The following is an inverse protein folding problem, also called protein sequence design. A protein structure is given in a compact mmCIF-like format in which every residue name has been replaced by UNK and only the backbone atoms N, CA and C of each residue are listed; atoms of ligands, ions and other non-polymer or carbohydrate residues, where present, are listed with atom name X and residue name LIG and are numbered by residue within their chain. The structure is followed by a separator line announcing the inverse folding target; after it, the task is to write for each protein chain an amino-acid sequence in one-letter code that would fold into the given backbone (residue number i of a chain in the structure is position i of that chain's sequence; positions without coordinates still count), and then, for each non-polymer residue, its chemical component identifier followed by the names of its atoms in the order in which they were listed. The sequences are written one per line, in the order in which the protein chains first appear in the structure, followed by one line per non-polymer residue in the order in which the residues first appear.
data_IF_651759038234
#
_entry.id   IF_651759038234
#
_cell.length_a   1.000
_cell.length_b   1.000
_cell.length_c   1.000
_cell.angle_alpha   90.00
_cell.angle_beta   90.00
_cell.angle_gamma   90.00
#
_symmetry.space_group_name_H-M   'P 1'
#
loop_
_entity.id
_entity.type
_entity.pdbx_description
1 polymer ?
#
# COMPACT_ATOMS: atom_id res chain seq x y z
N UNK A 1 13.71 49.52 -1.52
CA UNK A 1 13.59 48.61 -0.25
C UNK A 1 13.77 47.62 -1.41
N UNK A 2 14.66 46.67 -1.29
CA UNK A 2 14.86 45.41 -1.35
C UNK A 2 13.93 44.41 -0.98
N UNK A 3 13.06 43.79 -1.82
CA UNK A 3 12.10 42.71 -1.11
C UNK A 3 12.94 41.51 -0.66
N UNK A 4 12.33 41.34 0.30
CA UNK A 4 13.14 39.77 1.75
C UNK A 4 13.07 38.71 0.44
N UNK A 5 14.59 38.00 0.40
CA UNK A 5 14.55 36.95 -0.29
C UNK A 5 13.28 35.93 -0.01
N UNK A 6 12.67 35.33 -1.26
CA UNK A 6 11.01 34.66 -0.95
C UNK A 6 11.41 33.43 0.34
N UNK A 7 10.37 33.40 1.39
CA UNK A 7 10.50 32.97 2.61
C UNK A 7 11.17 31.08 1.89
N UNK A 8 12.01 31.40 2.92
CA UNK A 8 12.57 29.86 2.47
C UNK A 8 11.74 28.77 2.95
N UNK A 9 12.08 27.90 1.68
CA UNK A 9 11.17 26.71 2.30
C UNK A 9 11.01 25.95 2.93
N UNK A 10 10.12 26.16 4.31
CA UNK A 10 10.08 25.80 5.44
C UNK A 10 8.93 24.52 5.62
N UNK A 11 8.44 24.25 4.41
CA UNK A 11 7.06 23.41 4.23
C UNK A 11 7.71 22.41 3.76
N UNK A 12 7.23 20.93 3.85
CA UNK A 12 7.87 19.86 3.70
C UNK A 12 7.07 19.85 2.26
N UNK A 13 7.65 19.31 1.31
CA UNK A 13 6.91 19.08 0.18
C UNK A 13 7.30 17.78 -0.41
N UNK A 14 6.68 16.33 -0.97
CA UNK A 14 6.30 14.85 -1.45
C UNK A 14 6.07 14.97 -2.30
N UNK A 15 6.84 14.26 -3.22
CA UNK A 15 6.60 13.68 -4.48
C UNK A 15 6.67 12.19 -4.44
N UNK A 16 6.14 11.41 -4.62
CA UNK A 16 5.92 9.79 -4.62
C UNK A 16 6.33 9.47 -5.81
N UNK A 17 7.34 8.60 -5.95
CA UNK A 17 7.96 8.39 -7.43
C UNK A 17 8.31 6.88 -7.51
N UNK A 18 7.59 6.12 -6.75
CA UNK A 18 6.94 4.27 -6.33
C UNK A 18 6.77 4.04 -7.97
N UNK A 19 6.22 4.76 -8.24
CA UNK A 19 6.39 3.64 -9.87
C UNK A 19 6.96 3.85 -11.02
N UNK A 20 8.05 4.92 -10.84
CA UNK A 20 8.79 5.43 -11.58
C UNK A 20 10.26 4.56 -11.27
N UNK A 21 10.06 4.36 -9.66
CA UNK A 21 11.26 3.32 -9.21
C UNK A 21 10.93 2.34 -9.52
N UNK A 22 10.22 1.39 -9.53
CA UNK A 22 9.74 0.32 -10.52
C UNK A 22 10.28 0.15 -11.44
N UNK A 23 9.89 1.00 -12.44
CA UNK A 23 10.30 1.30 -13.99
C UNK A 23 12.40 1.05 -13.99
N UNK A 24 12.73 1.88 -13.25
CA UNK A 24 14.06 1.95 -13.03
C UNK A 24 14.94 0.89 -12.47
N UNK A 25 14.63 0.21 -11.52
CA UNK A 25 14.76 -1.19 -11.26
C UNK A 25 14.56 -2.32 -11.89
N UNK A 26 13.79 -2.60 -12.74
CA UNK A 26 13.37 -3.21 -14.09
C UNK A 26 14.13 -2.94 -14.70
N UNK A 27 14.94 -1.67 -14.84
CA UNK A 27 15.80 -1.41 -16.18
C UNK A 27 17.17 -1.49 -15.89
N UNK A 28 17.46 -0.91 -14.94
CA UNK A 28 18.65 -1.16 -14.17
C UNK A 28 19.16 -2.30 -14.09
N UNK A 29 18.76 -3.16 -12.90
CA UNK A 29 19.13 -4.63 -12.37
C UNK A 29 19.39 -5.12 -13.63
N UNK A 30 18.85 -5.83 -14.43
CA UNK A 30 18.94 -6.21 -15.93
C UNK A 30 20.24 -5.81 -16.69
N UNK A 31 21.09 -4.56 -16.26
CA UNK A 31 21.88 -4.73 -16.94
C UNK A 31 23.39 -5.12 -16.20
N UNK A 32 22.84 -5.78 -14.45
CA UNK A 32 24.36 -6.77 -14.40
C UNK A 32 24.41 -7.56 -15.03
N UNK A 33 25.50 -8.02 -15.10
CA UNK A 33 26.29 -8.97 -15.50
C UNK A 33 27.73 -9.25 -15.12
N UNK A 34 28.14 -10.59 -14.53
CA UNK A 34 29.07 -10.44 -13.56
C UNK A 34 30.17 -12.04 -13.85
N UNK A 35 31.36 -11.67 -14.48
CA UNK A 35 32.20 -12.80 -14.85
C UNK A 35 32.57 -13.73 -13.60
N UNK A 36 32.36 -15.15 -13.86
CA UNK A 36 33.17 -15.82 -12.54
C UNK A 36 34.06 -16.09 -12.59
N UNK A 37 34.73 -16.62 -12.17
CA UNK A 37 35.90 -17.07 -11.52
C UNK A 37 36.60 -18.07 -13.18
N UNK A 38 35.79 -18.80 -13.66
CA UNK A 38 36.76 -19.64 -14.50
C UNK A 38 36.60 -18.93 -16.04
N UNK A 39 36.69 -19.28 -16.96
CA UNK A 39 37.07 -18.94 -18.21
C UNK A 39 35.59 -19.48 -18.45
N UNK A 40 34.38 -18.71 -19.11
CA UNK A 40 33.17 -18.94 -19.51
C UNK A 40 32.30 -18.93 -18.72
N UNK A 41 32.52 -18.92 -17.39
CA UNK A 41 31.17 -18.52 -15.75
C UNK A 41 30.83 -16.89 -15.90
N UNK A 42 29.60 -17.29 -16.23
CA UNK A 42 28.92 -15.91 -16.09
C UNK A 42 27.56 -15.76 -15.52
N UNK A 43 27.56 -14.74 -14.52
CA UNK A 43 26.19 -14.73 -13.53
C UNK A 43 25.49 -13.09 -13.99
N UNK A 44 24.26 -12.99 -14.16
CA UNK A 44 23.63 -12.54 -14.56
C UNK A 44 21.96 -12.10 -13.85
N UNK A 45 21.57 -10.95 -13.72
CA UNK A 45 20.39 -10.92 -13.38
C UNK A 45 19.40 -10.50 -14.53
N UNK A 46 18.25 -11.76 -14.92
CA UNK A 46 17.26 -11.79 -15.85
C UNK A 46 16.50 -10.63 -15.67
N UNK A 47 15.45 -10.42 -14.85
CA UNK A 47 14.80 -9.27 -14.63
C UNK A 47 14.02 -9.28 -12.83
N UNK A 48 13.62 -8.09 -12.49
CA UNK A 48 13.45 -7.51 -11.52
C UNK A 48 11.69 -8.30 -11.43
N UNK A 49 10.92 -9.24 -11.09
CA UNK A 49 9.58 -9.75 -10.65
C UNK A 49 8.60 -8.59 -9.85
N UNK A 50 8.97 -8.32 -8.85
CA UNK A 50 8.60 -7.45 -7.90
C UNK A 50 9.01 -6.77 -7.41
N UNK A 51 8.52 -5.60 -7.02
CA UNK A 51 9.04 -4.16 -5.79
C UNK A 51 7.69 -3.57 -4.95
N UNK A 52 7.97 -4.21 -4.00
CA UNK A 52 7.44 -3.67 -3.05
C UNK A 52 7.37 -2.40 -1.80
N UNK A 53 6.58 -1.54 -1.42
CA UNK A 53 7.68 -0.21 -0.39
C UNK A 53 7.03 1.16 -1.35
N UNK A 54 7.65 1.57 -0.82
CA UNK A 54 7.14 3.40 -0.68
C UNK A 54 8.68 3.75 -1.35
N UNK A 55 8.85 4.70 -2.25
CA UNK A 55 9.67 5.54 -3.00
C UNK A 55 9.01 7.39 -2.90
N UNK A 56 9.81 8.08 -2.30
CA UNK A 56 9.04 9.20 -1.91
C UNK A 56 10.58 10.63 -2.06
N UNK A 57 10.27 11.49 -3.01
CA UNK A 57 11.32 12.50 -2.97
C UNK A 57 11.05 13.72 -2.42
N UNK A 58 11.50 13.92 -0.77
CA UNK A 58 11.19 15.11 -0.20
C UNK A 58 11.74 16.66 -0.48
N UNK A 59 11.34 17.85 -0.25
CA UNK A 59 12.03 19.39 -0.26
C UNK A 59 11.80 19.63 1.22
N UNK A 60 12.58 19.61 2.22
CA UNK A 60 12.87 20.73 3.30
C UNK A 60 14.12 21.33 3.02
N UNK A 61 13.81 22.74 3.79
CA UNK A 61 14.65 23.74 3.42
C UNK A 61 15.85 23.91 2.47
N UNK A 62 14.72 23.80 1.16
CA UNK A 62 15.79 23.85 0.22
C UNK A 62 16.45 22.99 -0.32
N UNK A 63 16.34 21.77 0.87
CA UNK A 63 17.68 20.20 0.12
C UNK A 63 16.17 19.37 -0.10
N UNK A 64 16.83 18.79 -1.41
CA UNK A 64 15.72 17.59 -1.86
C UNK A 64 16.39 16.48 -1.01
N UNK A 65 15.10 15.38 -0.43
CA UNK A 65 15.70 14.67 0.46
C UNK A 65 15.08 12.79 0.04
N UNK A 66 15.39 12.13 -0.66
CA UNK A 66 15.13 10.92 -1.11
C UNK A 66 14.65 10.03 0.30
N UNK A 67 13.70 9.83 0.41
CA UNK A 67 12.95 8.44 1.38
C UNK A 67 12.22 7.26 0.58
N UNK A 68 12.98 6.41 1.23
CA UNK A 68 12.47 4.83 0.31
C UNK A 68 12.67 3.93 1.38
N UNK A 69 12.16 2.82 1.22
CA UNK A 69 11.89 1.16 1.64
C UNK A 69 11.53 0.48 0.99
N UNK A 70 12.24 0.22 0.10
CA UNK A 70 11.60 -1.15 -0.75
C UNK A 70 12.10 -2.88 -0.55
N UNK A 71 11.41 -3.77 -0.61
CA UNK A 71 12.21 -5.03 -1.05
C UNK A 71 11.76 -5.14 -2.79
N UNK A 72 12.86 -5.92 -2.69
CA UNK A 72 12.78 -6.25 -4.08
C UNK A 72 13.03 -7.57 -4.91
N UNK A 73 12.15 -8.45 -5.70
CA UNK A 73 12.45 -9.42 -5.85
C UNK A 73 13.16 -9.96 -7.38
N UNK A 74 14.48 -10.16 -7.58
CA UNK A 74 14.62 -10.58 -8.86
C UNK A 74 14.71 -11.90 -9.31
N UNK A 75 14.74 -12.32 -10.36
CA UNK A 75 15.50 -13.80 -11.32
C UNK A 75 16.97 -13.16 -11.31
N UNK A 76 17.74 -14.38 -11.06
CA UNK A 76 19.26 -14.32 -11.57
C UNK A 76 19.98 -15.58 -12.35
N UNK A 77 20.19 -15.95 -13.38
CA UNK A 77 20.83 -16.58 -14.30
C UNK A 77 22.19 -16.71 -14.35
N UNK A 78 22.79 -18.00 -14.64
CA UNK A 78 24.03 -18.07 -14.39
C UNK A 78 24.16 -19.30 -15.40
N UNK A 79 25.67 -19.37 -16.20
CA UNK A 79 26.15 -20.31 -17.12
C UNK A 79 27.51 -20.77 -16.42
N UNK A 80 27.64 -21.85 -16.16
CA UNK A 80 28.40 -22.50 -15.43
C UNK A 80 30.01 -22.52 -16.90
N UNK A 81 31.08 -22.74 -16.70
CA UNK A 81 31.88 -23.13 -17.33
C UNK A 81 31.76 -24.31 -18.70
N UNK A 82 30.87 -25.44 -18.17
CA UNK A 82 30.40 -26.72 -18.74
C UNK A 82 29.06 -26.63 -19.65
N UNK A 83 28.72 -24.82 -20.00
CA UNK A 83 27.55 -24.83 -20.52
C UNK A 83 25.96 -25.34 -19.75
N UNK A 84 26.58 -25.30 -18.44
CA UNK A 84 25.06 -26.21 -17.43
C UNK A 84 24.99 -24.47 -17.68
N UNK A 85 22.97 -24.41 -17.43
CA UNK A 85 22.12 -23.27 -17.31
C UNK A 85 21.75 -23.15 -15.59
N UNK A 86 21.84 -22.21 -14.96
CA UNK A 86 21.76 -21.47 -13.29
C UNK A 86 20.56 -21.00 -13.26
N UNK A 87 19.49 -21.16 -12.61
CA UNK A 87 18.40 -20.32 -12.58
C UNK A 87 18.09 -20.52 -10.66
N UNK A 88 17.72 -18.74 -10.66
CA UNK A 88 17.29 -18.64 -9.02
C UNK A 88 16.63 -17.24 -8.81
N UNK A 89 16.41 -17.84 -7.66
CA UNK A 89 15.36 -15.97 -6.95
C UNK A 89 16.34 -15.28 -5.89
N UNK A 90 16.46 -14.10 -6.49
CA UNK A 90 17.14 -13.34 -4.60
C UNK A 90 15.71 -12.30 -4.38
N UNK A 91 15.76 -12.07 -2.85
CA UNK A 91 15.09 -11.72 -2.67
C UNK A 91 15.96 -10.40 -1.56
N UNK A 92 15.34 -9.36 -1.53
CA UNK A 92 16.12 -8.19 -0.84
C UNK A 92 15.08 -7.50 0.07
N UNK A 93 14.81 -7.84 1.35
CA UNK A 93 13.65 -7.95 2.25
C UNK A 93 13.72 -6.13 2.25
N UNK A 94 15.02 -5.42 2.11
CA UNK A 94 14.87 -4.45 2.50
C UNK A 94 15.97 -3.26 1.64
N UNK A 95 15.71 -2.58 0.92
CA UNK A 95 16.49 -1.58 -0.02
C UNK A 95 16.10 -0.05 0.24
N UNK A 96 17.07 0.49 1.31
CA UNK A 96 16.15 1.67 2.32
C UNK A 96 17.51 2.96 2.42
N UNK A 97 17.01 4.00 2.00
CA UNK A 97 17.69 5.57 2.21
C UNK A 97 18.92 4.98 3.35
N UNK A 98 18.69 4.89 4.46
CA UNK A 98 19.57 4.87 5.26
C UNK A 98 20.38 3.32 5.39
N UNK A 99 20.16 2.21 4.05
CA UNK A 99 21.20 1.21 4.41
C UNK A 99 21.90 2.10 3.45
N UNK A 100 21.62 2.37 2.19
CA UNK A 100 21.94 2.76 1.36
C UNK A 100 22.96 3.73 1.95
N UNK A 101 22.85 5.07 1.87
CA UNK A 101 23.34 6.06 1.95
C UNK A 101 24.08 6.41 3.37
N UNK A 102 23.20 5.82 4.30
CA UNK A 102 23.93 6.06 6.19
C UNK A 102 24.72 5.37 6.37
N UNK A 103 24.59 3.87 5.65
CA UNK A 103 25.14 2.36 6.01
C UNK A 103 24.87 1.83 7.34
N UNK A 104 23.46 2.22 7.60
CA UNK A 104 23.10 1.79 9.17
C UNK A 104 23.60 0.32 9.19
N UNK A 105 23.22 -0.60 8.24
CA UNK A 105 23.22 -2.25 8.54
C UNK A 105 23.43 -2.14 6.89
N UNK A 106 24.21 -3.73 7.12
CA UNK A 106 24.00 -4.24 5.39
C UNK A 106 22.87 -5.34 4.68
N UNK A 107 23.04 -4.93 3.42
CA UNK A 107 21.86 -5.75 2.63
C UNK A 107 21.45 -7.39 3.38
N UNK A 108 20.62 -7.39 3.25
CA UNK A 108 20.37 -9.28 3.63
C UNK A 108 19.72 -9.58 2.37
N UNK A 109 20.79 -10.74 2.07
CA UNK A 109 20.28 -11.49 0.69
C UNK A 109 20.12 -12.51 0.89
N UNK A 110 18.10 -13.14 0.52
CA UNK A 110 17.32 -13.96 0.85
C UNK A 110 17.87 -15.09 -0.56
N UNK A 111 18.19 -15.99 -0.40
CA UNK A 111 18.84 -16.80 -2.18
C UNK A 111 17.96 -17.90 -1.98
N UNK A 112 17.23 -18.20 -3.07
CA UNK A 112 16.40 -19.29 -3.32
C UNK A 112 17.14 -19.84 -4.93
N UNK A 113 17.50 -21.15 -4.83
CA UNK A 113 17.53 -22.24 -6.11
C UNK A 113 16.65 -22.59 -6.95
N UNK A 114 16.51 -22.75 -8.10
CA UNK A 114 15.61 -23.26 -8.59
C UNK A 114 16.03 -24.64 -9.69
N UNK A 115 17.19 -24.87 -10.14
CA UNK A 115 18.03 -25.54 -10.83
C UNK A 115 18.41 -26.47 -9.73
N UNK A 116 18.40 -27.71 -9.96
CA UNK A 116 18.31 -28.93 -9.71
C UNK A 116 20.19 -29.05 -8.53
N UNK A 117 20.46 -29.39 -7.28
CA UNK A 117 21.70 -29.27 -7.26
C UNK A 117 22.48 -30.39 -7.37
N UNK A 118 23.83 -29.65 -8.17
CA UNK A 118 24.82 -30.26 -8.22
C UNK A 118 26.41 -29.92 -7.88
N UNK A 119 27.13 -30.03 -8.35
CA UNK A 119 28.41 -29.79 -7.40
C UNK A 119 28.94 -28.11 -8.18
N UNK A 120 28.29 -28.75 -9.72
CA UNK A 120 28.80 -27.30 -10.58
C UNK A 120 27.69 -26.38 -10.48
N UNK A 121 26.56 -26.59 -9.96
CA UNK A 121 25.18 -25.55 -9.74
C UNK A 121 26.28 -24.61 -8.71
N UNK A 122 26.58 -24.95 -7.05
CA UNK A 122 26.69 -25.11 -5.67
C UNK A 122 28.25 -24.00 -6.38
N UNK A 123 29.04 -24.63 -7.18
CA UNK A 123 30.46 -23.89 -7.12
C UNK A 123 29.70 -22.12 -8.09
N UNK A 124 29.01 -22.36 -8.93
CA UNK A 124 28.76 -21.05 -9.41
C UNK A 124 27.54 -20.50 -8.99
N UNK A 125 26.85 -20.87 -7.81
CA UNK A 125 25.68 -20.22 -6.99
C UNK A 125 26.80 -19.02 -5.47
N UNK A 126 27.99 -19.96 -5.54
CA UNK A 126 28.95 -19.08 -4.49
C UNK A 126 29.55 -18.16 -4.98
N UNK A 127 29.55 -18.28 -6.51
CA UNK A 127 30.15 -16.75 -7.11
C UNK A 127 29.44 -16.23 -7.29
N UNK A 128 27.43 -16.25 -7.45
CA UNK A 128 26.63 -15.36 -7.71
C UNK A 128 26.93 -15.09 -5.91
N UNK A 129 26.89 -15.55 -5.27
CA UNK A 129 27.22 -15.01 -3.69
C UNK A 129 28.05 -14.13 -3.19
N UNK A 130 28.95 -14.47 -3.81
CA UNK A 130 30.16 -13.59 -3.71
C UNK A 130 30.24 -12.16 -4.78
N UNK A 131 30.17 -12.28 -5.95
CA UNK A 131 29.88 -11.45 -6.88
C UNK A 131 28.96 -10.51 -7.45
N UNK A 132 27.32 -11.05 -7.09
CA UNK A 132 26.12 -10.07 -7.24
C UNK A 132 26.08 -9.28 -6.06
N UNK A 133 26.35 -9.44 -5.08
CA UNK A 133 25.72 -8.54 -4.47
C UNK A 133 26.88 -7.29 -4.19
N UNK A 134 27.92 -7.02 -4.25
CA UNK A 134 28.80 -5.97 -4.56
C UNK A 134 28.33 -5.00 -5.85
N UNK A 135 27.94 -5.67 -6.88
CA UNK A 135 27.46 -5.37 -8.30
C UNK A 135 25.90 -4.82 -7.80
N UNK A 136 24.99 -5.46 -7.52
CA UNK A 136 23.80 -4.74 -6.81
C UNK A 136 23.92 -3.35 -5.63
N UNK A 137 25.03 -3.55 -4.82
CA UNK A 137 25.27 -2.25 -3.98
C UNK A 137 25.40 -0.83 -5.03
N UNK A 138 26.44 -1.43 -5.89
CA UNK A 138 26.69 -0.63 -6.94
C UNK A 138 25.89 0.42 -7.52
N UNK A 139 24.95 -0.10 -8.35
CA UNK A 139 23.72 0.38 -8.81
C UNK A 139 23.04 0.51 -7.41
N UNK A 140 22.33 0.19 -6.54
CA UNK A 140 21.63 0.71 -5.36
C UNK A 140 21.68 2.33 -5.06
N UNK A 141 23.14 2.11 -5.05
CA UNK A 141 23.99 3.68 -4.86
C UNK A 141 23.69 4.97 -5.86
N UNK A 142 23.30 4.39 -7.13
CA UNK A 142 23.03 5.59 -8.45
C UNK A 142 21.49 5.63 -7.67
N UNK A 143 20.99 5.13 -7.61
CA UNK A 143 19.15 5.46 -7.22
C UNK A 143 19.03 6.55 -6.59
N UNK A 144 19.50 7.22 -5.53
CA UNK A 144 19.10 8.40 -5.07
C UNK A 144 19.55 9.35 -5.94
N UNK A 145 20.47 9.43 -6.85
CA UNK A 145 21.11 10.01 -7.83
C UNK A 145 20.07 10.48 -8.95
N UNK A 146 19.74 9.31 -9.55
CA UNK A 146 18.61 8.98 -10.35
C UNK A 146 17.03 10.03 -9.84
N UNK A 147 16.89 9.32 -8.60
CA UNK A 147 15.66 10.74 -8.23
C UNK A 147 15.89 11.57 -8.23
N UNK A 148 16.46 12.12 -8.14
CA UNK A 148 17.35 13.66 -7.58
C UNK A 148 17.51 14.52 -8.98
N UNK A 149 17.96 13.72 -10.28
CA UNK A 149 18.36 14.03 -11.25
C UNK A 149 17.12 14.44 -12.43
N UNK A 150 15.77 13.31 -11.82
CA UNK A 150 14.88 12.90 -12.87
C UNK A 150 13.81 13.72 -12.11
N UNK A 151 13.54 13.75 -10.99
CA UNK A 151 12.54 14.25 -10.27
C UNK A 151 12.66 15.59 -9.62
N UNK A 152 13.94 15.99 -9.27
CA UNK A 152 14.31 17.57 -8.52
C UNK A 152 13.68 18.47 -8.56
N UNK A 153 14.49 19.00 -10.24
CA UNK A 153 13.18 19.78 -11.02
C UNK A 153 11.75 20.09 -10.26
N UNK A 154 11.16 19.03 -10.66
CA UNK A 154 9.67 19.18 -9.86
C UNK A 154 9.27 19.56 -8.92
N UNK A 155 9.95 19.87 -8.33
CA UNK A 155 10.19 20.22 -6.67
C UNK A 155 10.66 21.42 -5.85
N UNK A 156 12.31 21.41 -7.02
CA UNK A 156 12.77 22.86 -7.61
C UNK A 156 12.36 23.84 -8.01
N UNK A 157 10.84 24.84 -7.57
CA UNK A 157 10.55 25.91 -8.16
C UNK A 157 11.84 26.96 -8.20
N UNK A 158 12.63 26.92 -8.81
CA UNK A 158 13.63 27.97 -9.14
C UNK A 158 13.10 29.00 -10.15
N UNK A 159 12.75 29.80 -10.17
CA UNK A 159 12.20 31.22 -10.92
C UNK A 159 13.35 31.35 -11.62
N UNK A 160 13.14 31.19 -13.20
CA UNK A 160 14.26 31.37 -14.52
C UNK A 160 14.40 33.16 -13.77
N UNK A 161 15.11 33.63 -14.08
CA UNK A 161 15.62 35.25 -13.70
C UNK A 161 15.37 35.48 -15.19
N UNK A 162 14.36 36.07 -15.65
CA UNK A 162 13.46 36.74 -17.18
C UNK A 162 13.91 38.11 -16.10
N UNK A 163 15.14 38.73 -16.60
CA UNK A 163 15.25 40.21 -16.74
C UNK A 163 14.40 40.32 -17.68
N UNK A 164 12.88 41.03 -17.71
CA UNK A 164 12.66 41.83 -18.78
C UNK A 164 11.49 43.32 -18.19
N UNK A 165 11.85 44.34 -18.53
CA UNK A 165 11.55 45.84 -17.52
C UNK A 165 10.33 45.44 -17.76
N UNK A 166 9.41 46.49 -16.72
CA UNK A 166 8.40 47.08 -16.72
C UNK A 166 8.12 47.82 -17.72
N UNK A 167 6.43 47.50 -18.33
CA UNK A 167 6.45 48.48 -19.10
C UNK A 167 5.17 49.34 -17.84
N UNK A 168 5.30 50.47 -18.12
CA UNK A 168 4.57 51.90 -17.10
C UNK A 168 2.87 51.59 -17.60
N UNK A 169 2.08 52.38 -17.07
CA UNK A 169 0.86 52.82 -17.77
C UNK A 169 0.73 53.72 -19.12
N UNK A 170 0.65 53.48 -19.98
CA UNK A 170 0.85 54.67 -20.79
C UNK A 170 -1.14 55.14 -21.15
N UNK A 171 -0.78 56.61 -20.50
CA UNK A 171 -2.28 57.08 -20.72
C UNK A 171 -2.68 57.87 -22.16
N UNK A 172 -3.79 57.71 -22.68
CA UNK A 172 -4.56 59.06 -23.54
C UNK A 172 -5.50 58.50 -23.62
N UNK A 173 -6.34 59.55 -23.28
CA UNK A 173 -7.43 60.66 -23.45
C UNK A 173 -8.23 60.47 -24.44
N UNK A 174 -9.39 60.25 -23.96
CA UNK A 174 -10.52 61.73 -24.34
C UNK A 174 -11.42 61.41 -26.07
N UNK A 175 -12.68 61.25 -25.90
CA UNK A 175 -13.75 62.44 -25.98
C UNK A 175 -15.29 62.02 -26.06
N UNK A 176 -15.49 62.94 -25.31
CA UNK A 176 -16.82 63.42 -24.97
C UNK A 176 -17.90 62.69 -25.20
N UNK A 177 -19.16 62.04 -24.32
CA UNK A 177 -20.45 62.84 -24.04
C UNK A 177 -20.99 62.69 -22.95
N UNK A 178 -21.44 63.43 -22.32
CA UNK A 178 -22.58 63.74 -21.62
C UNK A 178 -23.50 64.83 -21.79
N UNK A 179 -25.02 64.65 -20.96
CA UNK A 179 -25.62 63.99 -19.61
C UNK A 179 -27.00 63.65 -20.73
N UNK A 180 -27.84 62.25 -20.25
CA UNK A 180 -29.07 62.42 -20.29
C UNK A 180 -29.53 61.59 -18.96
N UNK A 181 -30.41 62.08 -17.88
CA UNK A 181 -30.97 61.16 -17.19
C UNK A 181 -32.11 61.90 -16.56
N UNK A 182 -33.06 61.63 -16.10
CA UNK A 182 -33.74 60.28 -15.05
C UNK A 182 -35.05 59.79 -15.96
N UNK A 183 -35.44 58.32 -15.44
CA UNK A 183 -37.14 58.35 -14.64
C UNK A 183 -37.52 57.59 -16.05
N UNK A 184 -37.83 55.63 -15.54
CA UNK A 184 -38.81 55.24 -14.88
C UNK A 184 -38.25 53.88 -14.93
N UNK A 185 -38.64 53.18 -13.49
CA UNK A 185 -38.99 51.40 -13.55
C UNK A 185 -40.29 51.02 -13.59
N UNK A 186 -40.70 50.12 -14.11
CA UNK A 186 -41.28 49.76 -13.54
C UNK A 186 -40.70 47.86 -14.36
N UNK A 187 -41.12 46.43 -13.98
CA UNK A 187 -39.94 45.47 -12.89
C UNK A 187 -39.87 44.32 -13.71
N UNK A 188 -38.78 43.87 -12.85
CA UNK A 188 -38.41 42.27 -12.85
C UNK A 188 -39.17 41.05 -14.02
N UNK A 189 -38.35 40.70 -14.88
CA UNK A 189 -38.23 38.92 -14.64
C UNK A 189 -37.45 38.40 -16.31
N UNK A 190 -37.08 36.82 -16.08
CA UNK A 190 -35.58 37.01 -16.11
C UNK A 190 -35.29 37.08 -17.83
N UNK A 191 -33.89 37.14 -18.25
CA UNK A 191 -33.80 36.57 -19.57
C UNK A 191 -32.50 35.43 -18.87
N UNK A 192 -32.77 33.88 -19.20
CA UNK A 192 -31.70 32.70 -19.39
C UNK A 192 -31.48 33.20 -20.84
N UNK A 193 -30.08 32.91 -21.33
CA UNK A 193 -29.25 32.04 -21.23
C UNK A 193 -27.75 32.13 -21.49
N UNK A 194 -26.85 32.21 -20.49
CA UNK A 194 -25.53 31.59 -21.35
C UNK A 194 -25.45 30.39 -20.57
N UNK A 195 -25.18 28.85 -20.98
CA UNK A 195 -25.21 27.66 -20.60
C UNK A 195 -24.00 27.92 -19.86
N UNK A 196 -23.80 27.32 -18.49
CA UNK A 196 -22.77 27.11 -18.36
C UNK A 196 -22.33 26.39 -18.69
N UNK A 197 -20.63 25.70 -19.18
CA UNK A 197 -20.37 24.67 -19.74
C UNK A 197 -20.51 23.79 -18.47
N UNK A 198 -21.52 22.39 -18.95
CA UNK A 198 -21.45 21.41 -18.14
C UNK A 198 -20.19 20.73 -17.95
N UNK A 199 -19.19 21.00 -16.63
CA UNK A 199 -18.35 20.14 -16.16
C UNK A 199 -19.13 19.38 -15.82
N UNK A 200 -18.48 18.09 -16.38
CA UNK A 200 -19.13 16.77 -15.90
C UNK A 200 -18.64 16.22 -14.68
N UNK A 201 -19.21 16.30 -13.49
CA UNK A 201 -19.19 16.35 -11.84
C UNK A 201 -19.50 15.05 -11.67
N UNK A 202 -18.48 14.54 -10.69
CA UNK A 202 -18.65 13.39 -9.41
C UNK A 202 -18.86 13.03 -8.27
N UNK A 203 -19.38 12.15 -7.76
CA UNK A 203 -19.15 12.45 -6.30
C UNK A 203 -18.18 11.27 -6.10
N UNK A 204 -17.58 11.28 -5.23
CA UNK A 204 -16.45 10.85 -4.51
C UNK A 204 -16.47 10.67 -3.21
N UNK A 205 -16.81 9.06 -2.56
CA UNK A 205 -17.25 8.84 -1.14
C UNK A 205 -16.05 8.15 -0.39
N UNK A 206 -15.23 8.42 0.75
CA UNK A 206 -14.67 7.74 1.46
C UNK A 206 -14.79 7.31 2.43
N UNK A 207 -14.52 5.98 3.40
CA UNK A 207 -15.42 5.96 4.86
C UNK A 207 -14.05 4.85 5.51
N UNK A 208 -14.39 4.99 6.93
CA UNK A 208 -13.16 4.53 7.67
C UNK A 208 -14.28 4.51 9.12
N UNK A 209 -14.04 2.89 9.67
CA UNK A 209 -14.34 2.73 11.23
C UNK A 209 -13.32 3.00 12.48
N UNK A 210 -13.52 3.94 13.50
CA UNK A 210 -12.54 4.38 14.59
C UNK A 210 -13.10 3.88 15.52
N UNK A 211 -12.13 3.11 16.60
CA UNK A 211 -12.87 3.41 18.03
C UNK A 211 -12.52 4.83 18.32
N UNK A 212 -13.86 5.20 18.12
CA UNK A 212 -14.12 6.58 19.37
C UNK A 212 -15.49 6.72 19.33
N UNK A 213 -15.89 8.24 20.11
CA UNK A 213 -17.51 8.20 20.76
C UNK A 213 -17.89 9.12 19.19
N UNK A 214 -18.93 8.98 18.56
CA UNK A 214 -19.47 10.02 17.53
C UNK A 214 -19.45 11.69 18.09
N UNK A 215 -19.83 11.34 19.50
CA UNK A 215 -19.41 13.31 19.96
C UNK A 215 -18.16 13.78 19.49
N UNK A 216 -17.41 13.20 20.13
CA UNK A 216 -15.72 13.14 19.54
C UNK A 216 -15.50 13.33 18.23
N UNK A 217 -15.77 12.60 17.34
CA UNK A 217 -15.33 12.93 15.97
C UNK A 217 -16.39 14.32 15.52
N UNK A 218 -16.98 14.15 15.80
CA UNK A 218 -18.09 15.62 15.69
C UNK A 218 -17.50 16.68 15.77
N UNK A 219 -16.96 16.73 17.40
CA UNK A 219 -16.30 18.02 18.03
C UNK A 219 -14.71 17.96 16.78
N UNK A 220 -14.05 16.93 16.89
CA UNK A 220 -13.03 17.14 16.21
C UNK A 220 -12.98 18.02 14.94
N UNK A 221 -14.31 17.42 14.23
CA UNK A 221 -14.55 18.25 12.98
C UNK A 221 -15.03 19.84 12.97
N UNK A 222 -15.92 19.86 13.75
CA UNK A 222 -16.61 21.06 14.22
C UNK A 222 -16.20 22.43 15.35
N UNK A 223 -14.82 21.76 16.03
CA UNK A 223 -14.34 22.76 17.49
C UNK A 223 -13.11 23.16 16.38
N UNK A 224 -12.89 24.30 16.46
CA UNK A 224 -11.86 25.41 16.07
C UNK A 224 -10.48 24.80 16.72
N UNK A 225 -10.95 24.44 17.92
CA UNK A 225 -9.45 24.16 18.91
C UNK A 225 -8.97 22.92 18.92
N UNK A 226 -10.24 21.86 18.73
CA UNK A 226 -9.76 20.61 18.21
C UNK A 226 -9.43 20.14 16.70
N UNK A 227 -9.95 21.11 15.94
CA UNK A 227 -9.46 20.92 14.40
C UNK A 227 -8.02 20.63 14.39
N UNK A 228 -6.88 21.62 15.07
CA UNK A 228 -5.96 21.60 15.01
C UNK A 228 -4.95 20.26 15.01
N UNK A 229 -5.59 19.36 16.08
CA UNK A 229 -4.71 18.41 16.61
C UNK A 229 -5.10 17.33 15.29
N UNK A 230 -5.86 17.08 14.61
CA UNK A 230 -5.75 16.35 13.25
C UNK A 230 -5.28 16.75 12.01
N UNK A 231 -5.72 18.02 11.43
CA UNK A 231 -5.21 18.71 10.45
C UNK A 231 -3.17 19.08 10.49
N UNK A 232 -2.97 19.20 11.62
CA UNK A 232 -1.43 19.69 12.11
C UNK A 232 -1.40 21.28 11.75
N UNK A 233 -2.80 21.60 11.43
CA UNK A 233 -2.57 23.45 11.03
C UNK A 233 -3.50 24.01 12.08
N UNK A 234 -3.29 25.32 11.85
CA UNK A 234 -4.42 26.71 12.12
C UNK A 234 -6.08 26.46 10.93
N UNK A 235 -6.32 26.25 11.99
CA UNK A 235 -8.20 26.24 11.42
C UNK A 235 -9.20 27.11 11.80
N UNK A 236 -10.15 27.71 11.14
CA UNK A 236 -11.03 28.72 11.63
C UNK A 236 -12.24 27.47 11.23
N UNK A 237 -12.89 27.75 12.39
CA UNK A 237 -14.29 27.06 12.10
C UNK A 237 -15.55 27.73 13.16
N UNK A 238 -16.21 28.25 11.90
CA UNK A 238 -17.68 29.20 12.96
C UNK A 238 -18.62 27.89 12.77
N UNK A 239 -19.27 26.92 13.53
CA UNK A 239 -19.96 25.88 13.47
C UNK A 239 -21.52 25.73 13.93
N UNK A 240 -21.83 26.64 12.80
CA UNK A 240 -23.12 27.32 12.66
C UNK A 240 -23.75 26.72 11.06
N UNK A 241 -24.89 26.69 10.59
CA UNK A 241 -25.44 26.86 9.72
C UNK A 241 -25.45 28.73 8.45
N UNK A 242 -24.84 28.07 7.99
CA UNK A 242 -23.98 29.64 6.79
C UNK A 242 -22.65 30.18 7.45
N UNK A 243 -21.83 29.27 8.62
CA UNK A 243 -21.00 29.58 8.83
C UNK A 243 -19.60 29.27 8.26
N UNK A 244 -18.40 29.90 8.54
CA UNK A 244 -17.40 29.83 7.36
C UNK A 244 -16.59 28.69 8.44
N UNK A 245 -15.29 28.15 7.58
CA UNK A 245 -14.70 27.43 8.09
C UNK A 245 -13.56 27.48 7.15
N UNK A 246 -12.09 26.98 7.68
CA UNK A 246 -11.18 27.03 6.80
C UNK A 246 -9.93 26.05 7.64
N UNK A 247 -9.89 24.94 6.72
CA UNK A 247 -9.27 23.87 7.60
C UNK A 247 -7.76 23.91 6.58
N UNK A 248 -6.13 23.42 6.85
CA UNK A 248 -5.50 22.85 6.43
C UNK A 248 -4.61 24.19 6.01
N UNK A 249 -4.93 25.41 7.17
CA UNK A 249 -4.29 26.78 6.88
C UNK A 249 -4.92 27.21 5.49
N UNK A 250 -5.53 27.25 5.25
CA UNK A 250 -6.83 27.82 4.04
C UNK A 250 -6.55 27.32 3.31
N UNK A 251 -6.21 25.85 2.72
CA UNK A 251 -5.96 25.31 1.80
C UNK A 251 -7.10 24.17 1.18
N UNK A 252 -8.25 24.33 2.39
CA UNK A 252 -9.20 24.08 2.10
C UNK A 252 -10.36 24.98 2.73
N UNK A 253 -11.72 25.50 2.26
CA UNK A 253 -12.37 26.85 2.59
C UNK A 253 -13.68 26.27 2.12
N UNK A 254 -14.82 27.05 2.95
CA UNK A 254 -16.32 26.53 2.93
C UNK A 254 -16.91 26.91 3.85
N UNK A 255 -18.29 26.52 3.77
CA UNK A 255 -19.65 27.07 4.99
C UNK A 255 -20.06 26.00 5.09
N UNK A 256 -20.65 25.53 6.51
CA UNK A 256 -21.14 24.89 7.27
C UNK A 256 -22.60 24.99 6.60
N UNK A 257 -23.53 24.12 5.69
CA UNK A 257 -25.06 24.17 5.09
C UNK A 257 -25.37 23.97 6.07
N UNK A 258 -25.51 22.83 6.53
CA UNK A 258 -26.06 22.09 7.84
C UNK A 258 -25.46 21.35 8.79
N UNK A 259 -25.95 21.39 10.42
CA UNK A 259 -25.03 20.47 10.94
C UNK A 259 -26.58 19.66 12.43
N UNK A 260 -25.67 18.57 11.69
CA UNK A 260 -27.21 17.93 12.90
C UNK A 260 -25.89 16.97 14.25
N UNK A 261 -25.48 17.91 15.22
CA UNK A 261 -24.79 16.52 15.88
C UNK A 261 -25.39 15.66 16.98
N UNK A 262 -24.59 14.74 16.55
CA UNK A 262 -23.13 13.89 16.21
C UNK A 262 -22.71 13.36 15.26
N UNK A 263 -24.32 13.16 14.21
CA UNK A 263 -24.41 12.44 13.05
C UNK A 263 -24.20 12.81 12.02
N UNK A 264 -24.35 14.26 11.39
CA UNK A 264 -23.81 14.69 10.23
C UNK A 264 -23.85 15.99 10.27
N UNK A 265 -22.82 15.98 9.11
CA UNK A 265 -22.08 17.70 8.88
C UNK A 265 -22.18 17.33 7.00
N UNK A 266 -23.24 19.07 7.06
CA UNK A 266 -22.77 19.27 5.45
C UNK A 266 -22.23 20.52 5.15
N UNK A 267 -21.15 20.49 4.45
CA UNK A 267 -20.80 21.54 4.35
C UNK A 267 -20.21 21.67 2.83
N UNK A 268 -20.71 23.73 2.73
CA UNK A 268 -19.91 23.56 1.10
C UNK A 268 -18.21 22.88 1.30
N UNK A 269 -17.63 23.22 0.58
CA UNK A 269 -15.98 22.33 -0.08
C UNK A 269 -15.61 23.00 -1.57
N UNK A 270 -13.91 24.00 -1.36
CA UNK A 270 -13.33 24.38 -2.01
C UNK A 270 -12.29 24.10 -2.12
N UNK A 271 -11.08 23.87 -2.70
CA UNK A 271 -9.89 24.19 -2.80
C UNK A 271 -9.21 25.15 -3.39
N UNK A 272 -8.38 25.55 -2.18
CA UNK A 272 -7.87 26.50 -2.97
C UNK A 272 -6.03 26.46 -3.75
N UNK A 273 -6.38 25.41 -4.67
CA UNK A 273 -5.49 24.66 -5.70
C UNK A 273 -6.07 25.50 -7.00
N UNK A 274 -4.62 25.60 -8.40
CA UNK A 274 -4.63 25.95 -9.83
C UNK A 274 -5.50 24.79 -10.33
N UNK A 275 -5.33 23.61 -9.49
CA UNK A 275 -5.82 22.82 -10.10
C UNK A 275 -7.45 22.17 -10.26
N UNK A 276 -8.31 23.70 -9.42
CA UNK A 276 -9.58 23.12 -9.21
C UNK A 276 -10.25 24.63 -10.42
N UNK A 277 -11.59 24.50 -11.07
CA UNK A 277 -11.68 25.58 -11.64
C UNK A 277 -11.99 26.55 -10.84
N UNK A 278 -11.59 27.72 -11.38
CA UNK A 278 -11.49 29.11 -10.26
C UNK A 278 -13.24 29.86 -9.76
N UNK A 279 -13.59 28.86 -8.38
CA UNK A 279 -14.65 29.41 -8.33
C UNK A 279 -15.51 28.34 -8.14
N UNK A 280 -15.00 26.81 -8.31
CA UNK A 280 -16.11 26.14 -8.46
C UNK A 280 -15.69 25.03 -6.85
N UNK A 281 -17.37 24.79 -6.34
CA UNK A 281 -17.40 24.70 -5.22
C UNK A 281 -18.10 23.28 -4.97
N UNK A 282 -17.50 22.07 -4.41
CA UNK A 282 -18.12 20.69 -3.95
C UNK A 282 -19.14 20.77 -2.99
N UNK A 283 -20.23 20.35 -2.56
CA UNK A 283 -20.05 19.59 -1.35
C UNK A 283 -19.56 18.55 -0.48
N UNK A 284 -19.18 18.79 0.75
CA UNK A 284 -19.19 17.44 1.94
C UNK A 284 -19.96 17.59 2.96
N UNK A 285 -20.59 16.23 2.57
CA UNK A 285 -21.64 15.50 3.63
C UNK A 285 -20.76 14.19 4.31
N UNK A 286 -20.25 14.61 5.77
CA UNK A 286 -19.95 13.74 6.52
C UNK A 286 -20.91 13.18 7.21
N UNK A 287 -20.91 11.36 7.58
CA UNK A 287 -22.12 11.25 8.15
C UNK A 287 -21.35 10.08 8.99
N UNK A 288 -21.81 10.17 10.25
CA UNK A 288 -20.98 9.78 11.48
C UNK A 288 -22.08 8.60 12.03
N UNK A 289 -21.71 7.35 11.86
CA UNK A 289 -22.68 6.35 12.62
C UNK A 289 -22.37 5.33 13.48
N UNK A 290 -22.88 5.55 15.01
CA UNK A 290 -22.22 5.52 16.09
C UNK A 290 -22.71 3.54 16.12
N UNK A 291 -21.84 2.63 16.42
CA UNK A 291 -22.21 1.28 16.23
C UNK A 291 -22.04 0.84 18.18
N UNK A 292 -21.56 -0.06 18.34
CA UNK A 292 -21.71 -0.45 20.08
C UNK A 292 -20.02 -0.61 20.13
N UNK A 293 -19.16 -0.43 19.22
CA UNK A 293 -17.65 -0.90 19.88
C UNK A 293 -16.99 0.46 19.11
N UNK A 294 -17.56 0.81 17.86
CA UNK A 294 -16.86 1.49 17.25
C UNK A 294 -18.01 2.97 16.58
N UNK A 295 -17.33 3.42 15.29
CA UNK A 295 -18.13 4.38 14.55
C UNK A 295 -17.83 4.31 12.89
N UNK A 296 -18.54 4.15 12.62
CA UNK A 296 -18.22 4.29 10.98
C UNK A 296 -18.56 5.68 10.46
N UNK A 297 -17.82 6.31 9.71
CA UNK A 297 -17.60 7.83 9.11
C UNK A 297 -17.32 7.67 8.04
N UNK A 298 -18.63 8.22 7.49
CA UNK A 298 -18.49 8.19 5.69
C UNK A 298 -18.05 9.73 5.45
N UNK A 299 -17.29 9.93 4.44
CA UNK A 299 -17.07 11.61 3.97
C UNK A 299 -17.70 11.19 2.20
N UNK A 300 -18.91 12.26 1.96
CA UNK A 300 -18.95 12.01 -0.09
C UNK A 300 -18.87 13.52 0.37
N UNK A 301 -18.06 13.63 -0.94
CA UNK A 301 -18.00 14.69 -1.32
C UNK A 301 -18.52 14.82 -3.11
N UNK A 302 -19.91 15.51 -2.80
CA UNK A 302 -19.96 15.37 -4.49
C UNK A 302 -20.11 17.12 -5.28
N UNK A 303 -19.21 16.64 -6.27
CA UNK A 303 -19.22 18.07 -6.95
C UNK A 303 -17.76 18.13 -7.79
N UNK A 304 -17.04 16.93 -7.75
CA UNK A 304 -15.24 16.76 -8.26
C UNK A 304 -16.06 16.93 -9.28
N UNK A 305 -14.78 17.83 -10.50
CA UNK A 305 -14.07 17.74 -11.49
C UNK A 305 -14.23 16.26 -12.42
N UNK A 306 -14.21 16.15 -13.10
CA UNK A 306 -14.19 15.22 -14.23
C UNK A 306 -12.62 14.36 -14.37
N UNK A 307 -12.22 13.88 -13.89
CA UNK A 307 -10.95 13.01 -13.99
C UNK A 307 -10.01 13.40 -12.90
N UNK A 308 -10.78 14.03 -11.78
CA UNK A 308 -9.73 14.54 -10.48
C UNK A 308 -10.03 13.54 -9.35
N UNK A 309 -10.88 12.32 -9.26
CA UNK A 309 -11.89 11.56 -8.64
C UNK A 309 -10.95 10.67 -8.08
N UNK A 310 -9.98 10.54 -8.43
CA UNK A 310 -8.57 9.59 -7.86
C UNK A 310 -7.64 10.13 -7.17
N UNK A 311 -8.03 11.32 -7.98
CA UNK A 311 -6.75 12.61 -6.87
C UNK A 311 -7.16 13.39 -5.45
N UNK A 312 -8.35 13.11 -5.94
CA UNK A 312 -9.58 13.69 -4.90
C UNK A 312 -9.74 12.72 -3.58
N UNK A 313 -10.34 11.53 -3.84
CA UNK A 313 -10.14 10.12 -2.97
C UNK A 313 -9.02 10.54 -2.49
N UNK A 314 -8.07 10.36 -2.56
CA UNK A 314 -6.61 9.78 -1.87
C UNK A 314 -6.82 11.15 -0.83
N UNK A 315 -7.05 12.42 -1.36
CA UNK A 315 -6.81 13.73 -0.69
C UNK A 315 -7.68 13.51 0.55
N UNK A 316 -9.10 12.93 0.33
CA UNK A 316 -9.56 12.33 1.16
C UNK A 316 -9.32 11.74 2.15
N UNK A 317 -9.20 10.78 1.76
CA UNK A 317 -8.11 9.55 2.80
C UNK A 317 -7.30 10.03 3.01
N UNK A 318 -5.94 10.71 2.58
CA UNK A 318 -4.78 11.23 2.92
C UNK A 318 -4.79 12.09 4.40
N UNK A 319 -5.48 12.68 4.45
CA UNK A 319 -5.70 14.47 4.96
C UNK A 319 -7.11 14.05 5.97
N UNK A 320 -7.94 13.15 5.78
CA UNK A 320 -9.29 13.49 6.58
C UNK A 320 -8.96 12.13 7.54
N UNK A 321 -8.85 10.71 6.40
CA UNK A 321 -8.95 9.78 7.29
C UNK A 321 -7.92 9.40 8.07
N UNK A 322 -6.21 9.56 7.65
CA UNK A 322 -5.23 9.43 8.34
C UNK A 322 -5.09 10.37 9.26
N UNK A 323 -5.47 12.14 8.92
CA UNK A 323 -5.48 13.02 9.97
C UNK A 323 -5.83 12.23 11.50
N UNK A 324 -7.47 11.50 11.75
CA UNK A 324 -7.83 11.25 12.43
C UNK A 324 -6.97 9.91 12.98
N UNK A 325 -6.05 9.13 11.98
CA UNK A 325 -5.67 8.04 12.97
C UNK A 325 -4.12 8.75 13.45
N UNK A 326 -3.64 9.54 13.24
CA UNK A 326 -2.55 10.18 13.40
C UNK A 326 -2.25 11.15 15.05
N UNK A 327 -3.42 10.96 15.05
CA UNK A 327 -3.87 11.54 16.88
C UNK A 327 -4.35 10.20 17.42
N UNK A 328 -4.30 9.17 17.33
CA UNK A 328 -4.29 7.79 17.83
C UNK A 328 -5.99 7.17 17.97
N UNK A 329 -6.48 7.38 16.57
CA UNK A 329 -7.90 6.67 16.18
C UNK A 329 -7.53 5.73 15.62
N UNK A 330 -7.58 4.26 15.96
CA UNK A 330 -7.44 2.92 15.26
C UNK A 330 -8.36 3.17 14.00
N UNK A 331 -8.27 3.30 12.92
CA UNK A 331 -8.97 2.12 12.42
C UNK A 331 -9.70 0.80 12.37
N UNK A 332 -10.53 0.41 12.58
CA UNK A 332 -10.79 -1.03 12.47
C UNK A 332 -10.66 -1.26 11.09
N UNK A 333 -9.77 -2.10 10.73
CA UNK A 333 -9.73 -2.76 9.20
C UNK A 333 -10.93 -4.00 9.82
N UNK A 334 -11.99 -3.96 9.26
CA UNK A 334 -12.98 -5.05 9.28
C UNK A 334 -12.25 -6.61 8.72
N UNK A 335 -11.89 -7.36 9.55
CA UNK A 335 -11.41 -8.89 8.95
C UNK A 335 -12.50 -9.45 8.85
N UNK A 336 -13.08 -9.44 7.22
CA UNK A 336 -13.40 -10.21 6.89
C UNK A 336 -12.88 -11.56 6.28
N UNK A 337 -13.14 -12.62 7.41
CA UNK A 337 -12.44 -13.66 7.30
C UNK A 337 -13.04 -14.39 5.85
N UNK A 338 -11.97 -14.65 4.74
CA UNK A 338 -11.74 -15.10 3.46
C UNK A 338 -12.04 -16.78 4.33
N UNK A 339 -13.59 -17.28 4.17
CA UNK A 339 -13.66 -18.28 4.14
C UNK A 339 -13.52 -19.33 3.11
N UNK A 340 -11.66 -19.48 2.56
CA UNK A 340 -11.88 -20.57 1.90
C UNK A 340 -12.26 -21.71 2.46
N UNK A 341 -13.62 -22.23 1.24
CA UNK A 341 -14.43 -23.47 1.28
C UNK A 341 -13.13 -24.56 1.95
N UNK A 342 -12.29 -24.89 2.88
CA UNK A 342 -11.57 -26.13 2.85
C UNK A 342 -11.96 -26.71 2.40
N UNK A 343 -10.99 -27.68 1.19
CA UNK A 343 -11.45 -28.81 0.41
C UNK A 343 -11.92 -29.50 1.00
N UNK A 344 -12.80 -30.72 0.80
CA UNK A 344 -13.43 -31.08 1.21
C UNK A 344 -12.52 -32.48 1.88
N UNK A 345 -12.68 -32.65 2.84
CA UNK A 345 -11.71 -34.06 3.70
C UNK A 345 -11.18 -34.77 2.53
N UNK A 346 -10.41 -35.45 1.91
CA UNK A 346 -10.40 -37.03 1.27
C UNK A 346 -10.83 -38.00 2.03
N UNK A 347 -11.95 -38.29 1.81
CA UNK A 347 -12.49 -40.01 2.26
C UNK A 347 -10.98 -40.57 2.58
N UNK A 348 -10.75 -40.53 3.67
CA UNK A 348 -9.25 -41.43 4.39
C UNK A 348 -9.97 -43.23 4.53
N UNK A 349 -10.01 -44.43 3.32
CA UNK A 349 -9.94 -45.65 3.71
C UNK A 349 -9.40 -46.04 4.53
N UNK A 350 -9.62 -46.34 6.11
CA UNK A 350 -9.48 -47.12 6.58
C UNK A 350 -8.34 -48.13 6.53
N UNK A 351 -6.84 -48.40 6.19
CA UNK A 351 -6.23 -49.44 6.31
C UNK A 351 -6.21 -49.45 7.94
N UNK A 352 -6.50 -50.47 8.43
CA UNK A 352 -6.53 -51.37 9.49
C UNK A 352 -4.60 -51.37 10.10
N UNK A 353 -4.36 -51.16 11.17
CA UNK A 353 -3.20 -51.34 11.92
C UNK A 353 -2.75 -52.75 11.84
N UNK A 354 -1.54 -53.29 11.30
CA UNK A 354 -1.29 -54.58 12.13
C UNK A 354 -1.30 -54.82 13.76
N UNK A 355 -1.82 -55.69 14.32
CA UNK A 355 -1.85 -56.01 15.09
C UNK A 355 -0.76 -56.82 15.43
N UNK A 356 0.08 -56.35 16.48
CA UNK A 356 1.41 -57.04 17.08
C UNK A 356 0.92 -57.73 18.58
N UNK A 357 0.69 -59.48 17.77
CA UNK A 357 1.45 -60.19 19.26
C UNK A 357 0.89 -60.33 20.50
N UNK A 358 -0.26 -60.70 20.83
CA UNK A 358 0.00 -61.49 21.95
C UNK A 358 -0.43 -63.27 21.85
N UNK A 359 0.48 -63.91 22.85
CA UNK A 359 0.53 -65.02 23.03
C UNK A 359 -0.28 -66.60 22.07
N UNK A 360 0.24 -67.23 21.67
CA UNK A 360 -0.59 -68.65 21.74
C UNK A 360 -0.81 -69.19 23.08
N UNK A 361 -2.52 -69.74 23.32
CA UNK A 361 -2.24 -70.50 24.13
C UNK A 361 -2.62 -71.74 23.57
N UNK A 362 -1.90 -73.11 24.62
CA UNK A 362 -1.45 -74.36 24.21
C UNK A 362 -3.52 -74.74 24.40
N UNK A 363 -4.08 -75.13 22.87
CA UNK A 363 -5.21 -76.39 23.20
C UNK A 363 -5.25 -76.44 21.51
N UNK A 364 -4.28 -77.55 21.10
CA UNK A 364 -5.07 -78.70 20.76
C UNK A 364 -3.78 -80.48 20.50
N UNK A 365 -2.87 -80.15 21.05
CA UNK A 365 -1.87 -81.09 21.93
C UNK A 365 -2.78 -82.03 22.48
N UNK A 366 -3.49 -81.83 23.51
CA UNK A 366 -4.22 -82.69 24.26
C UNK A 366 -5.66 -83.29 24.17
N UNK A 367 -6.21 -83.08 23.11
CA UNK A 367 -7.28 -83.68 22.26
C UNK A 367 -6.82 -85.04 21.55
N UNK A 368 -5.53 -85.01 20.86
CA UNK A 368 -4.95 -85.85 19.96
C UNK A 368 -4.21 -87.03 21.25
N UNK A 369 -3.47 -86.48 22.14
CA UNK A 369 -3.13 -87.31 23.11
C UNK A 369 -3.79 -88.38 23.79
N UNK A 370 -5.41 -87.56 24.33
CA UNK A 370 -5.95 -88.37 25.09
C UNK A 370 -6.96 -89.58 24.08
N UNK A 371 -7.00 -89.44 22.83
CA UNK A 371 -7.38 -90.16 22.23
C UNK A 371 -6.50 -91.54 21.77
N UNK A 372 -5.66 -91.64 21.84
CA UNK A 372 -4.19 -92.13 21.51
C UNK A 372 -4.11 -93.24 22.62
N UNK A 373 -4.19 -92.16 23.92
CA UNK A 373 -4.17 -92.89 25.26
C UNK A 373 -5.84 -93.99 25.48
N UNK A 374 -6.51 -93.93 25.14
CA UNK A 374 -7.82 -94.36 24.81
C UNK A 374 -7.66 -95.84 24.13
N UNK A 375 -7.03 -95.42 22.86
CA UNK A 375 -6.66 -96.91 22.15
C UNK A 375 -5.47 -97.65 22.29
N UNK A 376 -4.62 -97.40 22.93
CA UNK A 376 -3.75 -98.17 24.00
C UNK A 376 -3.99 -98.79 25.35
N UNK A 377 -5.53 -98.52 25.78
CA UNK A 377 -5.44 -99.47 27.41
C UNK A 377 -6.80 -99.85 26.91
N UNK A 378 -7.25 -100.41 25.57
CA UNK A 378 -8.36 -100.86 24.98
C UNK A 378 -8.05 -102.86 24.57
N UNK A 379 -6.90 -102.56 24.46
CA UNK A 379 -6.18 -103.98 23.46
C UNK A 379 -5.82 -105.31 24.30
N UNK A 380 -5.79 -105.15 26.02
CA UNK A 380 -5.30 -106.23 26.44
C UNK A 380 -6.87 -107.17 26.86
N UNK A 381 -8.17 -106.86 26.56
CA UNK A 381 -9.42 -107.44 27.25
C UNK A 381 -9.78 -108.41 26.10
N UNK A 382 -8.84 -108.47 24.87
CA UNK A 382 -9.42 -109.23 23.73
C UNK A 382 -8.45 -110.14 23.52
N UNK A 383 -7.88 -110.69 24.61
CA UNK A 383 -6.71 -112.14 24.91
C UNK A 383 -7.13 -112.89 25.98
N UNK A 384 -8.04 -113.09 26.60
CA UNK A 384 -8.07 -114.19 27.38
C UNK A 384 -9.47 -114.68 27.93
N UNK A 385 -10.18 -115.51 26.99
CA UNK A 385 -10.77 -116.72 27.38
C UNK A 385 -10.84 -117.32 26.35
N UNK A 386 -10.51 -118.77 27.25
CA UNK A 386 -10.18 -120.39 26.55
C UNK A 386 -10.85 -120.86 25.42
N UNK A 387 -9.73 -121.31 24.60
CA UNK A 387 -9.62 -122.70 25.14
C UNK A 387 -10.68 -123.92 25.51
N UNK A 388 -10.30 -124.29 23.92
CA UNK A 388 -10.60 -125.83 23.64
C UNK A 388 -11.84 -126.52 24.33
N UNK A 389 -12.95 -127.05 23.29
CA UNK A 389 -13.09 -128.71 23.25
C UNK A 389 -13.60 -128.63 22.15
#
# INVERSE_FOLDING_TARGET
MAMPPSTANWHWKNKNVTRWAREWFERELATISVKGDKEGEVVSVSRVTDMDGDVELGQRKSKLITIYDTKIVLKWEGTASDGTEVNGTLTIPEVSHEITLDGSSNYAYKWNLTTETSPVVEALFDVAKSRLPPALEAKFAEFPVAIIETHGKDLTVSEDPSRAGTPAPAAASASAYAPGAPAASPPTQPKKAQQPKTLTTTEVTVESNFQAAADDLYSLLTDEKRIPAWTRAPAKSDPRPGGEFSLFGGGVYGKYVSLTPPREIVQSWALQSPIWPSGHTATLTTTIVQSTDSTHVTFSLAGVPAGMEEETKRNLEGYYIRGFKSIGYVQLIEYTPTYTPSSKPRATTKRTPPESRSSPSYTPAILIACLVLAAAFSIPYLSSVSSSK
#
